data_IF_440316349792
#
_entry.id   IF_440316349792
#
_cell.length_a   1.000
_cell.length_b   1.000
_cell.length_c   1.000
_cell.angle_alpha   90.00
_cell.angle_beta   90.00
_cell.angle_gamma   90.00
#
_symmetry.space_group_name_H-M   'P 1'
#
loop_
_entity.id
_entity.type
_entity.pdbx_description
1 polymer ?
#
# COMPACT_ATOMS: atom_id res chain seq x y z
N UNK A 1 -2.66 9.50 5.70
CA UNK A 1 -3.73 8.35 4.48
C UNK A 1 -3.55 8.99 3.30
N UNK A 2 -3.17 9.49 2.06
CA UNK A 2 -3.15 10.44 0.92
C UNK A 2 -3.22 9.90 -0.38
N UNK A 3 -3.69 10.37 -1.26
CA UNK A 3 -3.84 9.65 -2.76
C UNK A 3 -2.09 9.75 -3.43
N UNK A 4 -1.20 8.62 -3.91
CA UNK A 4 -0.16 9.00 -4.14
C UNK A 4 0.54 8.23 -5.39
N UNK A 5 1.61 8.62 -5.32
CA UNK A 5 1.98 7.80 -7.07
C UNK A 5 3.49 7.59 -6.85
N UNK A 6 4.14 6.91 -7.43
CA UNK A 6 5.84 6.44 -7.26
C UNK A 6 6.00 6.01 -8.83
N UNK A 7 5.87 7.27 -9.11
CA UNK A 7 6.44 7.40 -11.03
C UNK A 7 7.71 6.33 -11.51
N UNK A 8 8.46 6.29 -10.73
CA UNK A 8 9.96 5.07 -10.65
C UNK A 8 10.18 4.13 -10.16
N UNK A 9 9.37 3.33 -9.52
CA UNK A 9 9.16 2.32 -8.30
C UNK A 9 7.58 1.33 -8.44
N UNK A 10 7.73 0.44 -7.98
CA UNK A 10 6.84 -0.46 -7.19
C UNK A 10 7.11 -0.67 -6.08
N UNK A 11 5.85 -0.53 -5.78
CA UNK A 11 5.81 -0.39 -4.09
C UNK A 11 5.12 -2.34 -3.43
N UNK A 12 5.27 -2.69 -2.72
CA UNK A 12 4.77 -3.70 -2.26
C UNK A 12 4.46 -3.89 -0.75
N UNK A 13 2.80 -4.06 -0.67
CA UNK A 13 2.62 -4.65 0.71
C UNK A 13 2.05 -5.47 0.73
N UNK A 14 2.37 -6.30 2.08
CA UNK A 14 2.39 -8.13 3.04
C UNK A 14 1.45 -7.42 3.82
N UNK A 15 0.50 -8.00 4.31
CA UNK A 15 -0.38 -7.89 5.52
C UNK A 15 -0.11 -9.26 6.49
N UNK A 16 0.94 -8.68 7.80
CA UNK A 16 0.97 -9.54 8.93
C UNK A 16 -0.45 -9.91 9.74
N UNK A 17 -1.04 -8.62 10.12
CA UNK A 17 -2.42 -8.45 10.65
C UNK A 17 -2.85 -8.01 10.61
N UNK A 18 -4.54 -7.91 10.62
CA UNK A 18 -5.44 -6.93 10.62
C UNK A 18 -6.07 -7.34 8.86
N UNK A 19 -6.04 -5.85 8.50
CA UNK A 19 -7.06 -6.00 6.59
C UNK A 19 -6.34 -4.48 6.23
N UNK A 20 -5.95 -4.22 5.31
CA UNK A 20 -4.98 -3.68 4.71
C UNK A 20 -6.01 -3.33 3.46
N UNK A 21 -6.64 -1.84 2.84
CA UNK A 21 -7.54 -1.51 1.95
C UNK A 21 -6.33 -0.70 1.08
N UNK A 22 -5.88 -1.11 -0.67
CA UNK A 22 -5.98 -0.43 -1.49
C UNK A 22 -6.35 0.22 -2.52
N UNK A 23 -6.77 1.41 -2.06
CA UNK A 23 -7.56 1.55 -3.55
C UNK A 23 -6.95 2.19 -4.65
N UNK A 24 -7.31 1.98 -5.69
CA UNK A 24 -6.79 2.41 -7.01
C UNK A 24 -7.77 3.71 -7.41
N UNK A 25 -7.64 3.96 -8.71
CA UNK A 25 -8.74 5.14 -9.46
C UNK A 25 -10.20 4.40 -9.53
N UNK A 26 -10.28 2.77 -9.83
CA UNK A 26 -11.25 2.16 -10.20
C UNK A 26 -12.17 1.42 -9.46
N UNK A 27 -10.85 0.58 -8.67
CA UNK A 27 -11.31 -0.32 -7.97
C UNK A 27 -10.30 -0.72 -6.14
N UNK A 28 -10.94 -1.15 -5.06
CA UNK A 28 -10.19 -1.10 -4.18
C UNK A 28 -9.65 -2.82 -3.83
N UNK A 29 -8.69 -3.18 -3.26
CA UNK A 29 -7.97 -4.02 -3.24
C UNK A 29 -7.88 -4.42 -2.12
N UNK A 30 -8.43 -5.11 -1.41
CA UNK A 30 -8.60 -5.75 -0.33
C UNK A 30 -7.58 -6.90 0.66
N UNK A 31 -6.20 -6.75 1.22
CA UNK A 31 -5.96 -7.70 1.56
C UNK A 31 -6.16 -8.32 3.30
N UNK A 32 -6.07 -9.68 3.33
CA UNK A 32 -6.28 -10.11 4.51
C UNK A 32 -4.82 -10.42 4.97
N UNK A 33 -4.73 -10.99 6.21
CA UNK A 33 -3.10 -11.80 6.94
C UNK A 33 -2.96 -12.84 5.35
N UNK A 34 -1.48 -12.19 5.68
CA UNK A 34 -0.60 -13.51 4.77
C UNK A 34 -0.87 -13.34 2.90
N UNK A 35 -1.95 -12.56 3.00
CA UNK A 35 -2.12 -11.77 1.15
C UNK A 35 -0.69 -10.28 0.70
N UNK A 36 -0.55 -10.42 -0.22
CA UNK A 36 0.34 -9.49 -0.43
C UNK A 36 0.02 -8.95 -1.83
N UNK A 37 0.27 -7.51 -2.26
CA UNK A 37 0.37 -6.80 -3.57
C UNK A 37 1.46 -5.97 -3.78
N UNK A 38 1.33 -6.07 -5.32
CA UNK A 38 2.26 -4.89 -5.98
C UNK A 38 1.46 -3.79 -6.67
N UNK A 39 1.82 -2.81 -5.89
CA UNK A 39 1.20 -1.28 -6.60
C UNK A 39 2.77 -1.35 -7.62
N UNK A 40 2.07 -1.54 -9.35
CA UNK A 40 3.03 -1.02 -10.00
C UNK A 40 3.64 0.79 -10.02
N UNK A 41 4.56 0.97 -10.36
CA UNK A 41 5.12 2.60 -10.54
C UNK A 41 3.86 3.13 -11.73
N UNK A 42 2.99 4.23 -11.51
CA UNK A 42 3.02 5.46 -12.18
C UNK A 42 1.56 4.96 -11.61
N UNK A 43 0.98 3.95 -10.77
CA UNK A 43 -0.22 4.00 -10.41
C UNK A 43 -0.76 4.79 -9.55
N UNK A 44 -1.91 5.57 -9.56
CA UNK A 44 -2.25 6.35 -8.48
C UNK A 44 -3.08 5.33 -7.37
N UNK A 45 -2.47 5.86 -6.12
CA UNK A 45 -3.28 4.77 -5.11
C UNK A 45 -3.14 5.35 -3.48
N UNK A 46 -4.15 4.77 -2.87
CA UNK A 46 -4.04 5.39 -1.70
C UNK A 46 -4.29 3.82 -0.48
N UNK A 47 -3.55 3.92 0.42
CA UNK A 47 -3.56 2.67 1.86
C UNK A 47 -4.54 3.19 2.64
N UNK A 48 -6.14 2.58 3.16
CA UNK A 48 -6.48 2.61 4.36
C UNK A 48 -6.65 1.22 5.25
N UNK A 49 -6.60 1.98 6.53
CA UNK A 49 -6.46 0.35 7.50
C UNK A 49 -7.94 0.94 8.86
N UNK A 50 -8.72 0.47 8.21
CA UNK A 50 -9.94 0.81 9.29
C UNK A 50 -10.05 0.24 10.45
N UNK A 51 -8.90 -1.10 11.29
CA UNK A 51 -8.39 -1.36 12.38
C UNK A 51 -7.08 -1.37 12.53
N UNK A 52 -6.59 -1.38 13.41
CA UNK A 52 -4.89 -1.64 13.72
C UNK A 52 -4.45 -2.65 12.73
N UNK A 53 -3.70 -2.79 11.95
CA UNK A 53 -3.27 -3.26 11.14
C UNK A 53 -1.60 -3.16 11.09
N UNK A 54 -0.76 -4.49 10.79
CA UNK A 54 0.81 -4.52 10.82
C UNK A 54 0.80 -4.73 9.27
N UNK A 55 1.95 -4.36 8.45
CA UNK A 55 2.16 -4.70 7.29
C UNK A 55 3.87 -4.86 7.07
N UNK A 56 3.99 -5.51 6.52
CA UNK A 56 5.33 -5.67 5.91
C UNK A 56 5.13 -4.93 4.55
N UNK A 57 6.01 -3.70 3.81
CA UNK A 57 6.62 -2.86 2.75
C UNK A 57 7.49 -2.84 2.58
N UNK A 58 7.87 -2.84 1.58
CA UNK A 58 9.16 -2.72 0.40
C UNK A 58 8.90 -1.89 -0.55
N UNK A 59 9.60 -0.89 -0.29
CA UNK A 59 9.82 0.07 -1.35
C UNK A 59 11.55 0.79 -1.37
N UNK A 60 12.08 1.61 -2.20
CA UNK A 60 13.41 1.90 -2.49
C UNK A 60 13.43 2.97 -1.34
N UNK A 61 14.40 3.19 -1.03
CA UNK A 61 15.37 4.02 0.26
C UNK A 61 15.24 5.17 -0.40
N UNK A 62 14.32 6.27 -1.39
CA UNK A 62 13.89 7.21 -1.77
C UNK A 62 12.85 8.03 -1.35
N UNK A 63 11.88 6.87 -0.93
CA UNK A 63 10.84 7.53 -0.43
C UNK A 63 10.76 7.30 1.32
N UNK A 64 9.89 8.48 1.90
CA UNK A 64 9.58 8.98 3.19
C UNK A 64 8.66 8.11 3.97
N UNK A 65 8.87 6.78 4.58
CA UNK A 65 7.64 5.84 5.08
C UNK A 65 6.71 6.28 5.80
N UNK A 66 6.84 7.88 6.49
CA UNK A 66 6.24 8.93 7.34
C UNK A 66 4.56 9.17 6.52
N UNK A 67 3.64 8.44 6.10
CA UNK A 67 2.36 8.70 5.90
C UNK A 67 2.22 10.17 6.55
N UNK A 68 1.88 11.26 6.26
CA UNK A 68 1.14 12.57 6.25
C UNK A 68 -0.17 12.14 6.67
#
# INVERSE_FOLDING_TARGET
>A
MHWHQHEQEDEFFYVVSGKLYIDLENESIELYPQQGYTVPKGVVHRTRAPEKTVILMVEKDTVNPKGD
#
